data_IF_847613578330
#
_entry.id   IF_847613578330
#
_cell.length_a   1.000
_cell.length_b   1.000
_cell.length_c   1.000
_cell.angle_alpha   90.00
_cell.angle_beta   90.00
_cell.angle_gamma   90.00
#
_symmetry.space_group_name_H-M   'P 1'
#
loop_
_entity.id
_entity.type
_entity.pdbx_description
1 polymer ?
#
# COMPACT_ATOMS: atom_id res chain seq x y z
N UNK A 1 28.75 14.32 8.30
CA UNK A 1 28.39 13.98 10.18
C UNK A 1 26.95 15.59 10.78
N UNK A 2 27.62 16.61 10.96
CA UNK A 2 26.83 17.80 11.14
C UNK A 2 25.67 18.25 10.17
N UNK A 3 25.77 17.75 8.76
CA UNK A 3 24.98 17.99 7.86
C UNK A 3 24.03 17.41 8.09
N UNK A 4 24.03 15.95 7.91
CA UNK A 4 23.13 14.63 7.77
C UNK A 4 22.84 14.82 9.52
N UNK A 5 23.01 15.05 10.55
CA UNK A 5 22.55 15.39 11.87
C UNK A 5 21.03 16.72 12.05
N UNK A 6 21.53 17.57 11.15
CA UNK A 6 20.91 19.19 10.65
C UNK A 6 19.82 18.33 10.07
N UNK A 7 19.98 17.84 8.53
CA UNK A 7 18.90 17.31 8.32
C UNK A 7 17.31 16.42 9.33
N UNK A 8 18.16 15.72 10.29
CA UNK A 8 17.25 14.80 11.13
C UNK A 8 16.42 15.39 12.04
N UNK A 9 17.41 16.43 12.96
CA UNK A 9 16.72 17.49 14.08
C UNK A 9 17.07 18.50 14.20
N UNK A 10 17.52 19.26 12.95
CA UNK A 10 17.67 20.78 12.97
C UNK A 10 18.31 21.49 13.92
N UNK A 11 19.31 20.95 13.92
CA UNK A 11 20.11 21.03 14.73
C UNK A 11 21.93 20.61 14.94
N UNK A 12 22.28 21.10 14.82
CA UNK A 12 24.18 20.98 14.69
C UNK A 12 24.46 20.44 15.92
N UNK A 13 25.35 19.20 15.77
CA UNK A 13 26.24 18.31 16.09
C UNK A 13 27.29 19.05 15.80
N UNK A 14 28.29 18.93 17.35
CA UNK A 14 29.13 20.04 17.54
C UNK A 14 30.65 20.03 19.03
N UNK A 15 31.12 19.11 17.81
CA UNK A 15 32.24 18.73 18.94
C UNK A 15 32.95 19.64 19.61
N UNK A 16 33.19 19.68 21.05
CA UNK A 16 33.60 20.91 22.19
C UNK A 16 35.02 20.21 22.16
N UNK A 17 35.87 20.70 21.71
CA UNK A 17 37.80 19.98 21.97
C UNK A 17 38.12 21.40 22.71
N UNK A 18 37.59 22.39 23.55
CA UNK A 18 37.73 23.07 24.30
C UNK A 18 37.83 22.78 25.68
N UNK A 19 37.05 21.51 25.86
CA UNK A 19 36.89 20.97 27.16
C UNK A 19 38.18 19.98 27.79
N UNK A 20 39.26 19.87 26.91
CA UNK A 20 40.39 19.22 27.60
C UNK A 20 40.42 17.93 26.87
N UNK A 21 41.06 16.91 27.43
CA UNK A 21 41.04 15.57 26.84
C UNK A 21 39.81 14.71 26.54
N UNK A 22 38.92 14.89 26.81
CA UNK A 22 37.49 14.30 26.54
C UNK A 22 37.01 15.13 25.59
N UNK A 23 36.20 14.77 24.40
CA UNK A 23 35.70 15.63 23.35
C UNK A 23 33.97 15.54 23.64
N UNK A 24 33.29 16.45 24.17
CA UNK A 24 32.13 15.81 24.21
C UNK A 24 31.37 16.88 22.96
N UNK A 25 30.00 16.07 22.48
CA UNK A 25 29.39 16.52 21.14
C UNK A 25 27.89 16.94 21.73
N UNK A 26 28.42 18.33 21.42
CA UNK A 26 27.42 18.85 22.05
C UNK A 26 26.18 19.25 20.72
N UNK A 27 24.78 19.51 21.40
CA UNK A 27 23.54 19.63 20.15
C UNK A 27 23.29 20.99 20.42
N UNK A 28 23.45 21.98 18.95
CA UNK A 28 22.77 23.49 19.13
C UNK A 28 22.44 23.78 17.70
N UNK A 29 22.78 25.63 17.80
CA UNK A 29 22.22 25.99 16.36
C UNK A 29 24.02 26.19 15.84
N UNK A 30 23.89 26.41 14.65
CA UNK A 30 25.20 26.73 14.42
C UNK A 30 26.08 28.40 15.22
N UNK A 31 27.10 27.85 15.26
CA UNK A 31 27.65 29.09 16.58
C UNK A 31 28.44 29.80 15.66
N UNK A 32 27.77 31.08 15.10
CA UNK A 32 28.81 32.03 14.08
C UNK A 32 29.31 32.83 14.82
N UNK A 33 30.82 33.26 15.01
CA UNK A 33 32.00 33.55 15.18
C UNK A 33 31.79 35.01 14.56
N UNK A 34 30.64 36.04 15.46
CA UNK A 34 31.36 37.57 14.46
C UNK A 34 32.61 38.13 14.76
N UNK A 35 32.93 38.83 13.89
CA UNK A 35 34.56 38.72 13.34
C UNK A 35 34.33 40.28 13.54
N UNK A 36 33.09 41.23 13.68
CA UNK A 36 33.74 42.42 14.06
C UNK A 36 33.74 42.87 15.96
N UNK A 37 35.65 43.23 15.97
CA UNK A 37 35.73 44.23 16.62
C UNK A 37 36.49 43.45 18.13
N UNK A 38 36.85 41.93 18.40
CA UNK A 38 37.11 41.54 19.64
C UNK A 38 38.15 40.71 19.34
N UNK A 39 39.14 40.55 20.50
CA UNK A 39 40.14 40.41 20.00
C UNK A 39 40.27 38.45 20.02
N UNK A 40 41.18 37.59 19.39
CA UNK A 40 41.15 36.52 18.78
C UNK A 40 40.81 35.83 20.87
N UNK A 41 41.10 36.00 21.55
CA UNK A 41 41.21 35.78 22.80
C UNK A 41 39.19 35.74 23.33
N UNK A 42 38.79 36.81 23.27
CA UNK A 42 37.20 37.21 23.76
C UNK A 42 36.90 35.89 22.53
N UNK A 43 36.87 36.09 21.69
CA UNK A 43 36.23 35.24 20.67
C UNK A 43 36.14 33.90 21.12
N UNK A 44 37.32 33.06 21.41
CA UNK A 44 37.29 31.55 22.02
C UNK A 44 36.80 31.48 23.13
N UNK A 45 36.46 32.63 24.23
CA UNK A 45 35.61 32.61 25.30
C UNK A 45 34.24 32.59 25.28
N UNK A 46 33.63 33.36 24.08
CA UNK A 46 31.77 33.62 24.11
C UNK A 46 31.70 32.47 23.23
N UNK A 47 32.87 31.62 22.48
CA UNK A 47 32.51 30.11 21.64
C UNK A 47 32.38 29.49 22.44
N UNK A 48 33.85 29.32 23.36
CA UNK A 48 33.37 28.48 24.60
C UNK A 48 31.98 28.31 25.65
N UNK A 49 31.57 29.70 26.25
CA UNK A 49 31.01 29.36 26.91
C UNK A 49 29.95 28.99 26.38
N UNK A 50 29.05 29.74 24.91
CA UNK A 50 27.87 29.45 23.82
C UNK A 50 27.83 27.51 24.11
N UNK A 51 29.52 26.95 23.60
CA UNK A 51 29.43 25.53 23.60
C UNK A 51 29.16 24.69 24.97
N UNK A 52 29.41 25.47 26.27
CA UNK A 52 29.17 25.11 27.38
C UNK A 52 27.62 25.28 27.75
N UNK A 53 27.21 25.84 27.22
CA UNK A 53 25.22 26.02 27.48
C UNK A 53 24.94 24.77 26.68
N UNK A 54 25.56 24.03 25.37
CA UNK A 54 24.63 23.63 24.59
C UNK A 54 24.70 21.88 25.55
N UNK A 55 23.49 21.48 24.96
CA UNK A 55 22.79 20.05 25.92
C UNK A 55 23.85 18.99 24.79
N UNK A 56 24.89 18.28 26.06
CA UNK A 56 25.80 17.09 25.36
C UNK A 56 24.64 15.78 24.86
N UNK A 57 25.17 15.15 23.83
CA UNK A 57 24.59 14.06 23.18
C UNK A 57 24.20 13.16 24.37
N UNK A 58 25.14 12.81 25.03
CA UNK A 58 24.94 11.39 26.36
C UNK A 58 23.67 12.10 27.09
N UNK A 59 23.29 13.03 27.46
CA UNK A 59 21.97 13.97 27.84
C UNK A 59 20.26 13.68 27.27
N UNK A 60 20.83 13.19 25.88
CA UNK A 60 20.02 13.19 25.52
C UNK A 60 19.06 11.86 24.91
N UNK A 61 17.65 12.38 24.45
CA UNK A 61 17.05 11.02 23.96
C UNK A 61 17.86 10.03 23.43
N UNK A 62 17.24 8.42 23.54
CA UNK A 62 17.77 7.41 23.16
C UNK A 62 17.72 7.21 21.35
N UNK A 63 16.98 7.72 20.73
CA UNK A 63 16.90 7.76 19.45
C UNK A 63 18.04 9.16 18.82
N UNK A 64 18.31 9.68 19.82
CA UNK A 64 19.37 11.11 19.36
C UNK A 64 20.87 9.94 19.38
N UNK A 65 21.09 9.62 20.54
CA UNK A 65 21.82 8.74 20.80
C UNK A 65 22.35 7.86 20.11
N UNK A 66 21.59 6.85 19.64
CA UNK A 66 21.34 5.90 18.73
C UNK A 66 21.72 5.94 17.60
N UNK A 67 21.23 7.35 16.85
CA UNK A 67 21.45 7.83 15.46
C UNK A 67 23.34 8.26 15.68
N UNK A 68 23.14 9.37 16.43
CA UNK A 68 25.05 9.66 16.77
C UNK A 68 25.70 8.70 16.47
N UNK A 69 25.78 7.57 17.75
CA UNK A 69 26.12 6.36 17.23
C UNK A 69 26.38 5.59 16.60
N UNK A 70 25.44 5.02 15.53
CA UNK A 70 25.54 3.91 14.39
C UNK A 70 26.23 5.09 13.29
N UNK A 71 26.35 6.41 13.34
CA UNK A 71 27.27 7.72 12.52
C UNK A 71 28.76 7.63 13.02
N UNK A 72 28.75 7.41 14.18
CA UNK A 72 30.21 7.58 14.72
C UNK A 72 30.79 6.12 14.60
N UNK A 73 30.04 5.14 14.42
CA UNK A 73 31.09 3.70 14.23
C UNK A 73 30.67 3.68 12.66
N UNK A 74 30.55 4.00 11.68
CA UNK A 74 29.87 3.92 10.08
C UNK A 74 30.93 4.88 9.34
N UNK A 75 31.97 5.85 10.35
CA UNK A 75 32.86 6.91 10.05
C UNK A 75 34.43 6.23 10.58
N UNK A 76 34.26 5.14 10.81
CA UNK A 76 35.79 4.43 11.81
C UNK A 76 35.62 3.54 10.88
N UNK A 77 36.97 3.99 9.91
CA UNK A 77 37.25 3.11 8.34
C UNK A 77 38.17 1.20 9.14
N UNK A 78 38.19 1.67 10.39
CA UNK A 78 38.81 0.06 10.73
C UNK A 78 37.78 -1.08 10.21
N UNK A 79 36.55 -0.86 10.62
CA UNK A 79 35.74 -1.88 10.80
C UNK A 79 34.86 -2.42 9.63
N UNK A 80 35.61 -3.51 9.20
CA UNK A 80 34.92 -4.31 7.54
C UNK A 80 33.19 -4.69 7.42
N UNK A 81 33.02 -5.14 8.53
CA UNK A 81 31.61 -5.52 8.59
C UNK A 81 30.82 -4.83 9.82
N UNK A 82 29.51 -4.37 9.48
CA UNK A 82 29.12 -3.91 10.95
C UNK A 82 27.23 -4.92 11.05
N UNK A 83 27.31 -5.08 11.87
CA UNK A 83 25.89 -5.70 12.28
C UNK A 83 25.13 -4.56 13.15
N UNK A 84 24.14 -4.06 12.38
CA UNK A 84 23.19 -3.08 13.13
C UNK A 84 21.55 -3.62 13.23
N UNK A 85 20.99 -3.74 13.95
CA UNK A 85 19.61 -4.41 14.69
C UNK A 85 19.21 -2.94 14.71
N UNK A 86 17.64 -2.73 14.13
CA UNK A 86 16.75 -1.84 14.42
C UNK A 86 17.23 -0.69 14.67
N UNK A 87 18.25 -0.10 13.13
CA UNK A 87 18.81 1.48 13.34
C UNK A 87 17.51 2.51 13.73
N UNK A 88 16.49 2.26 13.15
CA UNK A 88 14.93 2.78 13.23
C UNK A 88 14.77 3.01 14.38
N UNK A 89 15.16 2.15 15.68
CA UNK A 89 14.58 2.20 17.19
C UNK A 89 14.67 3.70 18.05
N UNK A 90 13.48 4.39 18.16
CA UNK A 90 13.05 5.79 18.71
C UNK A 90 13.42 6.88 17.73
N UNK A 91 13.50 6.49 16.48
CA UNK A 91 13.38 7.59 15.66
C UNK A 91 11.89 7.45 15.00
N UNK A 92 11.86 9.14 14.84
CA UNK A 92 10.44 9.05 13.80
C UNK A 92 11.04 8.53 12.52
N UNK A 93 9.76 8.24 11.31
CA UNK A 93 9.97 7.84 10.21
C UNK A 93 10.70 8.65 8.95
N UNK A 94 10.48 10.06 9.32
CA UNK A 94 11.83 11.11 8.10
C UNK A 94 13.00 10.70 9.05
N UNK A 95 13.25 10.69 9.97
CA UNK A 95 14.57 10.45 10.43
C UNK A 95 15.53 8.78 10.38
N UNK A 96 14.24 7.92 10.52
CA UNK A 96 14.58 6.72 10.31
C UNK A 96 14.83 6.78 8.76
N UNK A 97 14.37 7.15 7.42
CA UNK A 97 14.59 7.51 6.21
C UNK A 97 16.14 7.66 5.97
N UNK A 98 16.22 9.32 6.86
CA UNK A 98 17.89 9.51 6.81
C UNK A 98 18.80 8.93 7.34
N UNK A 99 18.52 7.88 8.46
CA UNK A 99 19.29 7.13 8.53
C UNK A 99 19.52 6.03 7.48
N UNK A 100 19.08 5.20 6.70
CA UNK A 100 19.38 4.44 6.14
C UNK A 100 19.81 5.15 4.93
N UNK A 101 19.74 6.14 4.05
CA UNK A 101 20.69 7.23 3.44
C UNK A 101 21.94 7.42 3.82
N UNK A 102 22.83 7.58 4.71
CA UNK A 102 23.66 7.67 5.47
C UNK A 102 23.98 6.37 5.84
N UNK A 103 23.57 5.60 6.19
CA UNK A 103 24.41 4.46 5.81
C UNK A 103 24.87 3.70 4.69
N UNK A 104 23.75 3.60 3.94
CA UNK A 104 24.18 3.79 2.28
C UNK A 104 25.30 4.30 1.47
N UNK A 105 25.38 5.77 1.93
CA UNK A 105 26.34 6.95 1.30
C UNK A 105 27.84 6.29 2.06
N UNK A 106 27.43 6.21 3.28
CA UNK A 106 28.79 6.15 4.18
C UNK A 106 29.97 4.95 4.02
N UNK A 107 29.20 3.86 3.61
CA UNK A 107 29.87 2.72 3.50
C UNK A 107 30.50 2.52 2.33
N UNK A 108 32.20 2.18 2.23
CA UNK A 108 33.35 2.38 1.23
C UNK A 108 33.01 0.75 0.55
N UNK A 109 33.39 0.70 -0.31
CA UNK A 109 33.12 -0.62 -1.02
C UNK A 109 33.47 -1.89 -0.66
N UNK A 110 35.12 -1.39 0.27
CA UNK A 110 35.38 -2.80 1.46
C UNK A 110 34.61 -2.84 2.03
N UNK A 111 33.60 -2.02 2.90
CA UNK A 111 32.59 -2.47 3.86
C UNK A 111 31.40 -3.06 3.95
N UNK A 112 31.01 -3.78 4.81
CA UNK A 112 29.64 -4.71 4.85
C UNK A 112 28.61 -4.73 5.73
N UNK A 113 27.42 -4.40 5.35
CA UNK A 113 26.52 -3.93 6.87
C UNK A 113 25.47 -5.15 6.89
N UNK A 114 25.27 -5.53 7.55
CA UNK A 114 23.94 -6.37 7.96
C UNK A 114 22.89 -5.34 8.63
N UNK A 115 22.15 -5.35 8.40
CA UNK A 115 20.66 -4.54 9.13
C UNK A 115 19.29 -5.32 8.93
N UNK A 116 19.15 -5.89 10.20
CA UNK A 116 17.50 -6.08 11.08
C UNK A 116 16.91 -4.49 10.58
N UNK A 117 15.71 -5.12 10.35
CA UNK A 117 15.13 -3.85 10.70
C UNK A 117 13.77 -4.27 9.48
N UNK A 118 11.91 -3.96 10.63
CA UNK A 118 11.00 -3.75 10.59
C UNK A 118 10.46 -2.20 9.64
N UNK A 119 11.48 -1.67 9.93
CA UNK A 119 11.05 0.01 9.26
C UNK A 119 10.89 0.18 7.37
N UNK A 120 9.90 0.35 7.03
CA UNK A 120 10.23 0.40 5.31
C UNK A 120 11.00 1.61 4.98
N UNK A 121 11.07 2.75 5.95
CA UNK A 121 11.77 4.11 5.77
C UNK A 121 13.23 3.52 5.57
N UNK A 122 13.44 2.78 6.37
CA UNK A 122 15.35 2.52 6.72
C UNK A 122 15.71 2.15 4.80
N UNK A 123 14.65 1.23 4.46
CA UNK A 123 14.67 0.49 3.23
C UNK A 123 14.76 1.44 2.06
N UNK A 124 13.82 2.15 2.30
CA UNK A 124 13.38 3.35 1.15
C UNK A 124 14.20 3.95 1.51
N UNK A 125 15.18 4.55 2.23
CA UNK A 125 16.69 5.67 2.75
C UNK A 125 17.82 4.83 1.86
N UNK A 126 17.72 3.52 2.40
CA UNK A 126 19.02 2.55 1.22
C UNK A 126 18.63 2.55 0.12
N UNK A 127 17.40 2.44 -0.45
CA UNK A 127 17.33 2.39 -1.98
C UNK A 127 17.25 3.60 -2.60
N UNK A 128 17.08 4.52 -2.37
CA UNK A 128 17.49 6.04 -2.75
C UNK A 128 18.44 6.39 -3.18
N UNK A 129 19.73 6.06 -2.49
CA UNK A 129 21.05 6.31 -2.51
C UNK A 129 22.00 4.99 -3.17
N UNK A 130 21.59 3.81 -2.54
CA UNK A 130 22.43 2.89 -3.37
C UNK A 130 21.58 1.71 -3.49
N UNK A 131 20.49 1.44 -4.20
CA UNK A 131 19.94 -0.08 -4.73
C UNK A 131 20.44 -0.79 -5.27
N UNK A 132 22.05 -0.46 -6.33
CA UNK A 132 22.75 -1.54 -7.05
C UNK A 132 23.17 -2.33 -5.64
N UNK A 133 23.61 -1.68 -4.59
CA UNK A 133 24.22 -2.47 -3.18
C UNK A 133 23.63 -3.13 -2.48
N UNK A 134 22.22 -3.03 -2.19
CA UNK A 134 21.39 -3.88 -1.38
C UNK A 134 21.08 -4.85 -2.01
N UNK A 135 21.00 -5.73 -1.30
CA UNK A 135 20.24 -7.41 -0.67
C UNK A 135 19.59 -7.79 -0.24
N UNK A 136 18.18 -8.18 -0.55
CA UNK A 136 17.41 -8.14 0.81
C UNK A 136 16.69 -9.38 0.89
N UNK A 137 16.97 -9.83 2.39
CA UNK A 137 16.53 -11.29 2.67
C UNK A 137 15.31 -11.67 3.59
N UNK A 138 13.99 -11.87 2.67
CA UNK A 138 12.79 -11.62 3.56
C UNK A 138 12.61 -13.10 4.57
N UNK A 139 12.65 -12.93 6.09
CA UNK A 139 12.81 -14.04 6.89
C UNK A 139 11.46 -13.89 7.69
N UNK A 140 10.42 -15.07 6.94
CA UNK A 140 9.46 -15.28 7.53
C UNK A 140 8.95 -16.88 8.37
N UNK A 141 8.21 -16.73 9.36
CA UNK A 141 8.41 -17.73 10.52
C UNK A 141 6.78 -18.88 10.44
N UNK A 142 6.98 -19.69 10.31
CA UNK A 142 5.94 -20.91 10.43
C UNK A 142 6.00 -22.02 11.22
N UNK A 143 5.45 -21.55 12.31
CA UNK A 143 5.73 -22.37 13.65
C UNK A 143 6.85 -21.81 14.09
N UNK A 144 7.65 -23.47 14.28
CA UNK A 144 9.34 -23.27 14.77
C UNK A 144 10.36 -23.47 13.60
N UNK A 145 9.97 -23.32 12.45
CA UNK A 145 10.46 -22.95 11.19
C UNK A 145 11.05 -21.79 10.40
N UNK A 146 11.94 -21.02 10.31
CA UNK A 146 12.29 -19.55 9.74
C UNK A 146 12.47 -20.12 8.27
N UNK A 147 12.00 -19.39 7.38
CA UNK A 147 12.41 -19.48 6.22
C UNK A 147 13.14 -18.03 5.37
N UNK A 148 13.58 -18.25 4.51
CA UNK A 148 14.59 -17.40 4.30
C UNK A 148 14.45 -17.50 2.87
N UNK A 149 14.27 -15.93 2.04
CA UNK A 149 13.79 -15.64 0.58
C UNK A 149 14.50 -14.26 0.49
N UNK A 150 15.60 -14.64 -0.53
CA UNK A 150 16.89 -13.81 -1.22
C UNK A 150 15.57 -12.87 -2.50
N UNK A 151 15.53 -11.77 -2.21
CA UNK A 151 14.94 -10.75 -3.07
C UNK A 151 15.91 -10.03 -3.93
N UNK A 152 15.96 -10.74 -5.39
CA UNK A 152 16.93 -10.03 -6.80
C UNK A 152 16.94 -8.79 -6.97
N UNK A 153 18.13 -7.67 -7.05
CA UNK A 153 18.52 -6.74 -6.98
C UNK A 153 17.58 -6.25 -8.14
N UNK A 154 17.12 -7.16 -8.98
CA UNK A 154 16.59 -6.36 -10.47
C UNK A 154 15.16 -5.97 -10.23
N UNK A 155 14.27 -6.74 -9.58
CA UNK A 155 12.86 -6.32 -8.86
C UNK A 155 13.10 -5.32 -7.89
N UNK A 156 14.13 -4.82 -7.03
CA UNK A 156 13.83 -3.96 -6.39
C UNK A 156 13.87 -2.82 -7.27
N UNK A 157 14.95 -2.92 -8.35
CA UNK A 157 15.26 -2.11 -9.58
C UNK A 157 14.21 -1.51 -10.20
N UNK A 158 13.13 -2.29 -10.72
CA UNK A 158 12.14 -2.34 -11.17
C UNK A 158 10.89 -1.67 -10.54
N UNK A 159 10.31 -2.13 -9.38
CA UNK A 159 9.79 -1.59 -8.17
C UNK A 159 9.95 -0.29 -8.69
N UNK A 160 11.32 0.48 -7.13
CA UNK A 160 12.12 1.56 -7.13
C UNK A 160 12.14 2.46 -8.15
N UNK A 161 12.31 2.14 -9.33
CA UNK A 161 12.07 2.91 -10.81
C UNK A 161 10.60 3.03 -11.39
N UNK A 162 9.92 2.82 -11.09
CA UNK A 162 8.26 3.12 -11.15
C UNK A 162 7.79 3.72 -9.99
N UNK A 163 7.28 4.74 -10.41
CA UNK A 163 6.87 6.24 -9.71
C UNK A 163 5.24 5.74 -8.92
N UNK A 164 4.55 4.96 -9.44
CA UNK A 164 3.46 4.43 -8.77
C UNK A 164 3.84 3.33 -8.04
N UNK A 165 5.07 2.55 -7.96
CA UNK A 165 5.17 1.63 -7.39
C UNK A 165 6.06 1.64 -5.73
N UNK A 166 6.86 2.83 -6.37
CA UNK A 166 7.76 3.95 -5.02
C UNK A 166 6.76 4.56 -4.43
N UNK A 167 6.30 5.14 -5.01
CA UNK A 167 4.55 6.14 -4.08
C UNK A 167 3.81 5.02 -3.30
N UNK A 168 3.79 3.86 -3.49
CA UNK A 168 2.34 3.00 -3.18
C UNK A 168 3.09 2.59 -1.79
N UNK A 169 1.69 1.44 -0.80
CA UNK A 169 2.61 0.94 0.15
C UNK A 169 2.64 -0.14 0.00
N UNK A 170 3.49 -0.22 -1.23
CA UNK A 170 3.92 -2.21 -1.62
C UNK A 170 5.35 -2.16 -0.89
N UNK A 171 5.94 -1.17 -0.74
CA UNK A 171 7.38 -1.62 0.52
C UNK A 171 7.14 -2.22 2.32
N UNK A 172 5.90 -1.29 2.27
CA UNK A 172 5.23 -1.63 3.56
C UNK A 172 4.47 -3.46 3.74
N UNK A 173 4.51 -3.49 2.20
CA UNK A 173 3.88 -5.23 1.96
C UNK A 173 5.06 -6.28 2.67
N UNK A 174 6.23 -6.14 2.25
CA UNK A 174 7.61 -6.41 2.79
C UNK A 174 7.37 -7.32 4.67
N UNK A 175 6.64 -6.19 4.97
CA UNK A 175 6.48 -6.82 6.31
C UNK A 175 5.37 -7.63 6.77
N UNK A 176 4.36 -7.56 5.82
CA UNK A 176 3.29 -8.71 6.30
C UNK A 176 3.16 -10.13 5.62
N UNK A 177 2.67 -11.09 5.99
CA UNK A 177 2.24 -12.37 5.64
C UNK A 177 1.96 -12.26 4.52
N UNK A 178 0.34 -11.96 4.06
CA UNK A 178 0.00 -12.18 3.05
C UNK A 178 -0.41 -10.29 2.87
N UNK A 179 -0.47 -10.29 1.84
CA UNK A 179 -1.08 -8.93 0.61
C UNK A 179 -2.56 -9.19 0.27
N UNK A 180 -3.44 -8.43 0.21
CA UNK A 180 -5.06 -8.33 -0.25
C UNK A 180 -4.80 -7.11 -1.12
N UNK A 181 -4.67 -7.32 -2.55
CA UNK A 181 -5.18 -6.58 -3.45
C UNK A 181 -6.26 -6.21 -3.56
N UNK A 182 -7.05 -4.84 -3.77
CA UNK A 182 -8.43 -4.95 -4.01
C UNK A 182 -8.69 -3.35 -4.74
N UNK A 183 -9.43 -3.18 -5.64
CA UNK A 183 -9.91 -2.36 -6.28
C UNK A 183 -9.37 -1.41 -5.70
N UNK A 184 -10.44 -0.72 -5.13
CA UNK A 184 -10.49 0.46 -4.37
C UNK A 184 -10.45 0.75 -2.58
N UNK A 185 -9.79 2.14 -2.18
CA UNK A 185 -9.50 2.35 -0.98
C UNK A 185 -11.12 1.67 0.14
N UNK A 186 -11.71 2.10 -0.73
CA UNK A 186 -13.06 1.27 0.31
C UNK A 186 -13.01 0.08 0.45
N UNK A 187 -12.81 -0.89 -0.41
CA UNK A 187 -12.49 -2.23 -0.38
C UNK A 187 -11.61 -2.53 0.35
N UNK A 188 -10.88 -1.94 0.80
CA UNK A 188 -9.38 -2.26 1.58
C UNK A 188 -9.70 -1.83 2.73
N UNK A 189 -10.71 -1.09 3.28
CA UNK A 189 -11.00 -0.21 4.68
C UNK A 189 -12.28 -1.71 5.43
N UNK A 190 -13.02 -1.10 4.71
CA UNK A 190 -14.05 -2.79 4.96
C UNK A 190 -13.86 -4.39 5.07
N UNK A 191 -13.04 -4.83 4.20
CA UNK A 191 -12.23 -6.11 4.07
C UNK A 191 -11.16 -5.86 5.49
N UNK A 192 -10.38 -4.84 5.36
CA UNK A 192 -9.35 -4.98 6.83
C UNK A 192 -10.50 -4.41 7.99
N UNK A 193 -11.55 -3.74 8.42
CA UNK A 193 -12.40 -4.22 9.78
C UNK A 193 -12.44 -5.31 9.79
N UNK A 194 -13.05 -5.86 8.96
CA UNK A 194 -14.03 -7.43 8.92
C UNK A 194 -12.95 -8.23 9.36
N UNK A 195 -12.01 -8.88 8.82
CA UNK A 195 -10.67 -9.67 8.34
C UNK A 195 -10.07 -9.07 9.96
N UNK A 196 -9.84 -8.15 10.72
CA UNK A 196 -9.23 -7.82 11.83
C UNK A 196 -10.18 -8.09 12.78
N UNK A 197 -11.28 -7.89 13.01
CA UNK A 197 -12.56 -8.63 13.70
C UNK A 197 -12.96 -9.90 14.49
N UNK A 198 -12.42 -10.49 12.35
CA UNK A 198 -12.94 -12.29 12.81
C UNK A 198 -11.59 -12.80 13.51
N UNK A 199 -10.05 -12.32 13.35
CA UNK A 199 -9.07 -12.93 14.10
C UNK A 199 -8.84 -11.95 15.42
N UNK A 200 -9.43 -11.29 15.97
CA UNK A 200 -9.86 -11.13 16.90
C UNK A 200 -10.78 -11.84 17.87
N UNK A 201 -11.39 -12.13 16.93
CA UNK A 201 -12.39 -13.27 17.99
C UNK A 201 -11.90 -14.82 17.95
N UNK A 202 -10.25 -15.11 17.13
CA UNK A 202 -10.19 -16.15 17.17
C UNK A 202 -9.19 -16.39 17.97
N UNK A 203 -8.74 -15.25 18.75
CA UNK A 203 -7.81 -14.78 19.87
C UNK A 203 -6.31 -14.21 18.91
N UNK A 204 -6.41 -14.02 17.84
CA UNK A 204 -5.53 -13.69 17.29
C UNK A 204 -5.53 -12.29 16.60
N UNK A 205 -3.95 -11.93 15.83
CA UNK A 205 -3.94 -10.32 15.59
C UNK A 205 -3.84 -10.56 13.78
N UNK A 206 -4.24 -10.04 13.45
CA UNK A 206 -4.58 -9.31 11.15
C UNK A 206 -3.22 -10.11 11.12
N UNK A 207 -2.33 -10.36 10.55
CA UNK A 207 -0.61 -10.36 10.00
C UNK A 207 -0.85 -9.64 7.98
N UNK A 208 -2.64 -9.67 7.71
CA UNK A 208 -2.72 -9.57 6.53
C UNK A 208 -2.98 -7.58 5.95
N UNK A 209 -2.30 -7.41 5.07
CA UNK A 209 -2.06 -5.66 4.64
C UNK A 209 -2.93 -5.80 3.32
N UNK A 210 -3.83 -4.65 3.31
CA UNK A 210 -5.20 -4.45 2.47
C UNK A 210 -4.54 -3.38 1.62
N UNK A 211 -3.94 -3.45 0.39
CA UNK A 211 -3.56 -2.40 -0.61
C UNK A 211 -4.63 -2.55 -1.54
N UNK A 212 -5.04 -1.06 -1.92
CA UNK A 212 -6.01 -0.82 -3.34
C UNK A 212 -4.90 -0.20 -4.49
N UNK A 213 -5.61 -0.59 -5.86
CA UNK A 213 -4.14 -0.40 -6.74
C UNK A 213 -5.09 0.73 -7.83
N UNK A 214 -5.68 1.28 -7.79
CA UNK A 214 -6.01 2.21 -8.28
C UNK A 214 -7.02 2.15 -9.97
N UNK A 215 -7.42 0.99 -10.00
CA UNK A 215 -8.40 0.16 -10.57
C UNK A 215 -7.33 -0.88 -11.63
N UNK A 216 -8.76 -1.46 -12.16
CA UNK A 216 -8.44 -2.84 -12.85
C UNK A 216 -7.09 -3.15 -13.48
N UNK A 217 -6.81 -1.76 -14.31
CA UNK A 217 -5.60 -1.75 -15.32
C UNK A 217 -4.55 -2.12 -14.58
N UNK A 218 -4.30 -2.12 -13.40
CA UNK A 218 -3.19 -1.82 -12.58
C UNK A 218 -3.02 -2.94 -11.74
N UNK A 219 -3.73 -3.90 -11.39
CA UNK A 219 -3.53 -5.32 -10.47
C UNK A 219 -2.43 -6.19 -10.74
N UNK A 220 -2.56 -6.58 -12.04
CA UNK A 220 -1.67 -7.88 -13.23
C UNK A 220 -0.22 -7.16 -12.30
N UNK A 221 0.41 -6.18 -13.06
CA UNK A 221 1.45 -5.13 -12.61
C UNK A 221 1.72 -5.09 -11.13
N UNK A 222 0.86 -4.90 -10.19
CA UNK A 222 1.62 -5.11 -8.71
C UNK A 222 1.47 -6.04 -8.06
N UNK A 223 -0.03 -7.18 -8.53
CA UNK A 223 0.55 -8.81 -8.23
C UNK A 223 1.68 -9.50 -8.78
N UNK A 224 2.59 -9.34 -10.02
CA UNK A 224 3.37 -9.39 -10.74
C UNK A 224 4.37 -8.97 -9.18
N UNK A 225 4.81 -7.47 -9.49
CA UNK A 225 5.89 -7.12 -8.73
C UNK A 225 6.00 -7.87 -7.47
N UNK A 226 4.61 -7.77 -6.51
CA UNK A 226 4.96 -8.26 -5.19
C UNK A 226 4.95 -9.61 -4.92
N UNK A 227 4.66 -10.92 -6.15
CA UNK A 227 5.30 -12.11 -6.07
C UNK A 227 6.92 -12.24 -6.68
N UNK A 228 6.91 -11.37 -7.70
CA UNK A 228 8.75 -11.34 -7.19
C UNK A 228 9.54 -10.99 -5.87
N UNK A 229 8.85 -10.60 -5.02
CA UNK A 229 9.07 -10.83 -3.82
C UNK A 229 8.62 -11.33 -2.73
N UNK A 230 8.55 -12.41 -3.34
CA UNK A 230 8.33 -13.55 -2.68
C UNK A 230 6.76 -13.31 -1.94
N UNK A 231 6.15 -12.38 -1.56
CA UNK A 231 4.97 -11.69 -1.10
C UNK A 231 3.73 -13.16 -1.30
N UNK A 232 3.15 -13.79 0.08
CA UNK A 232 1.77 -14.32 -0.44
C UNK A 232 0.82 -13.18 -1.08
N UNK A 233 -0.21 -13.14 -2.42
CA UNK A 233 -0.81 -12.26 -2.36
C UNK A 233 -1.81 -12.69 -3.34
N UNK A 234 -3.16 -12.08 -2.57
CA UNK A 234 -4.18 -12.54 -2.75
C UNK A 234 -5.11 -10.95 -3.19
N UNK A 235 -5.87 -11.34 -4.64
CA UNK A 235 -6.86 -10.28 -5.45
C UNK A 235 -7.76 -10.67 -5.41
N UNK A 236 -8.86 -9.50 -4.81
CA UNK A 236 -10.48 -9.04 -4.77
C UNK A 236 -10.85 -8.18 -5.72
N UNK A 237 -10.71 -8.38 -6.80
CA UNK A 237 -11.57 -7.87 -7.61
C UNK A 237 -13.28 -7.75 -8.02
N UNK A 238 -13.28 -6.33 -8.27
CA UNK A 238 -15.03 -6.75 -9.12
C UNK A 238 -15.68 -7.65 -10.08
N UNK A 239 -16.64 -7.75 -9.62
CA UNK A 239 -17.22 -8.91 -10.90
C UNK A 239 -16.68 -8.42 -11.70
N UNK A 240 -17.30 -6.90 -12.84
CA UNK A 240 -16.90 -6.40 -13.70
C UNK A 240 -15.30 -6.56 -14.23
N UNK A 241 -14.27 -7.62 -13.48
CA UNK A 241 -13.21 -7.50 -14.00
C UNK A 241 -13.74 -8.72 -15.58
N UNK A 242 -14.47 -9.45 -15.17
CA UNK A 242 -14.74 -10.47 -16.47
C UNK A 242 -15.09 -9.61 -17.90
N UNK A 243 -15.73 -8.29 -17.29
CA UNK A 243 -15.75 -7.30 -18.76
C UNK A 243 -14.85 -7.49 -20.10
N UNK A 244 -13.54 -7.32 -19.59
CA UNK A 244 -12.01 -7.34 -20.40
C UNK A 244 -11.61 -8.26 -20.28
N UNK A 245 -11.53 -8.80 -21.76
CA UNK A 245 -10.94 -10.36 -21.58
C UNK A 245 -9.35 -10.09 -21.50
N UNK A 246 -8.58 -9.14 -21.85
CA UNK A 246 -7.45 -8.70 -22.14
C UNK A 246 -6.71 -8.16 -20.80
N UNK A 247 -7.94 -7.75 -19.90
CA UNK A 247 -6.97 -7.41 -18.48
C UNK A 247 -7.69 -8.89 -17.53
N UNK A 248 -8.27 -9.38 -17.94
CA UNK A 248 -8.55 -10.29 -16.98
C UNK A 248 -7.75 -11.48 -17.20
N UNK A 249 -7.08 -11.91 -18.65
CA UNK A 249 -6.01 -12.73 -19.26
C UNK A 249 -4.97 -12.25 -18.48
N UNK A 250 -4.54 -11.04 -18.54
CA UNK A 250 -3.22 -10.40 -17.92
C UNK A 250 -3.29 -10.45 -16.57
N UNK A 251 -4.19 -10.36 -15.57
CA UNK A 251 -4.51 -10.69 -14.42
C UNK A 251 -4.33 -11.93 -14.08
N UNK A 252 -5.04 -12.96 -14.52
CA UNK A 252 -4.76 -14.86 -14.59
C UNK A 252 -3.24 -15.31 -14.66
N UNK A 253 -2.75 -14.48 -15.70
CA UNK A 253 -1.52 -14.69 -15.95
C UNK A 253 -0.50 -14.18 -15.30
N UNK A 254 -0.74 -13.09 -14.34
CA UNK A 254 0.01 -12.66 -13.19
C UNK A 254 -0.34 -13.46 -11.99
N UNK A 255 -1.03 -14.95 -12.08
CA UNK A 255 -0.87 -15.60 -10.86
C UNK A 255 -0.60 -16.74 -11.32
N UNK A 256 0.30 -16.76 -12.66
CA UNK A 256 0.35 -18.47 -13.08
C UNK A 256 -0.48 -18.88 -14.16
N UNK A 257 -1.88 -18.74 -13.82
CA UNK A 257 -2.84 -19.31 -14.20
C UNK A 257 -2.62 -19.22 -16.36
N UNK A 258 -2.55 -20.63 -16.67
CA UNK A 258 -2.75 -20.65 -18.33
C UNK A 258 -3.80 -19.97 -18.84
N UNK A 259 -3.88 -19.05 -19.67
CA UNK A 259 -5.34 -18.61 -20.45
C UNK A 259 -6.26 -20.31 -20.55
N UNK A 260 -5.27 -21.14 -21.68
CA UNK A 260 -6.37 -22.17 -21.91
C UNK A 260 -6.99 -22.60 -21.38
N UNK A 261 -6.73 -22.72 -19.89
CA UNK A 261 -7.43 -23.40 -19.08
C UNK A 261 -8.72 -22.80 -18.60
N UNK A 262 -8.99 -21.52 -18.63
CA UNK A 262 -10.16 -20.90 -18.40
C UNK A 262 -10.75 -20.15 -19.88
N UNK A 263 -9.65 -20.26 -20.72
CA UNK A 263 -10.64 -19.48 -21.75
C UNK A 263 -11.92 -20.26 -22.64
N UNK A 264 -12.18 -21.56 -22.38
CA UNK A 264 -13.43 -22.20 -23.07
C UNK A 264 -14.74 -21.98 -22.34
N UNK A 265 -14.66 -21.68 -20.57
CA UNK A 265 -15.33 -21.43 -19.79
C UNK A 265 -15.62 -20.07 -19.40
N UNK A 266 -15.22 -19.32 -19.89
CA UNK A 266 -15.17 -17.74 -20.00
C UNK A 266 -15.62 -17.39 -21.11
N UNK A 267 -15.42 -17.90 -22.63
CA UNK A 267 -16.15 -18.22 -23.64
C UNK A 267 -17.89 -18.29 -23.24
N UNK A 268 -18.42 -19.85 -22.76
CA UNK A 268 -19.60 -19.90 -22.42
C UNK A 268 -20.12 -18.71 -21.85
N UNK A 269 -19.50 -18.70 -20.65
CA UNK A 269 -20.03 -17.13 -20.13
C UNK A 269 -20.14 -16.56 -20.71
N UNK A 270 -19.41 -15.59 -20.98
CA UNK A 270 -19.63 -14.10 -22.32
C UNK A 270 -20.50 -14.42 -23.17
N UNK A 271 -20.71 -15.57 -23.78
CA UNK A 271 -21.39 -15.88 -24.90
C UNK A 271 -22.81 -15.75 -24.15
N UNK A 272 -22.91 -16.32 -22.84
CA UNK A 272 -24.55 -16.63 -22.60
C UNK A 272 -24.82 -15.33 -21.92
N UNK A 273 -23.89 -14.50 -21.33
CA UNK A 273 -24.29 -12.77 -21.18
C UNK A 273 -24.80 -12.15 -21.97
N UNK A 274 -24.86 -12.08 -23.31
CA UNK A 274 -25.17 -11.07 -24.18
C UNK A 274 -24.73 -9.94 -24.04
N UNK A 275 -25.34 -9.36 -25.50
CA UNK A 275 -25.02 -7.96 -25.73
C UNK A 275 -26.02 -7.54 -24.59
N UNK A 276 -25.56 -6.73 -24.02
CA UNK A 276 -26.23 -5.45 -23.12
C UNK A 276 -27.84 -4.68 -23.71
N UNK A 277 -28.37 -4.56 -22.61
CA UNK A 277 -30.24 -4.51 -23.09
C UNK A 277 -29.80 -2.86 -24.08
N UNK A 278 -30.10 -2.59 -25.73
CA UNK A 278 -29.94 -1.94 -26.39
C UNK A 278 -31.70 -1.44 -26.37
N UNK A 279 -32.19 -0.87 -25.88
CA UNK A 279 -33.40 0.34 -25.35
C UNK A 279 -34.23 0.32 -26.97
N UNK A 280 -35.29 -0.44 -27.03
CA UNK A 280 -35.99 -0.26 -28.39
C UNK A 280 -36.32 1.72 -28.78
N UNK A 281 -35.96 2.00 -29.90
CA UNK A 281 -36.08 3.26 -30.66
C UNK A 281 -37.87 3.89 -30.06
N UNK A 282 -38.48 3.14 -29.79
CA UNK A 282 -40.15 3.34 -29.53
C UNK A 282 -40.10 3.75 -27.69
N UNK A 283 -39.70 2.46 -27.07
CA UNK A 283 -39.24 2.70 -26.21
C UNK A 283 -38.29 4.03 -25.23
N UNK A 284 -37.43 4.03 -25.91
CA UNK A 284 -36.43 5.43 -25.94
C UNK A 284 -37.11 6.68 -26.00
N UNK A 285 -38.13 6.67 -27.55
CA UNK A 285 -38.74 7.96 -27.85
C UNK A 285 -40.21 8.21 -26.65
N UNK A 286 -40.33 7.47 -25.84
CA UNK A 286 -41.83 7.72 -25.11
C UNK A 286 -41.31 8.03 -23.93
N UNK A 287 -40.11 7.46 -23.78
CA UNK A 287 -39.43 7.78 -22.29
C UNK A 287 -38.41 9.18 -22.18
N UNK A 288 -38.14 9.47 -22.98
CA UNK A 288 -37.50 11.09 -23.75
C UNK A 288 -38.75 12.01 -23.60
N UNK A 289 -39.91 11.56 -24.28
CA UNK A 289 -40.78 12.84 -24.55
C UNK A 289 -41.49 12.43 -22.96
N UNK A 290 -41.59 11.77 -21.86
CA UNK A 290 -41.84 11.38 -21.34
C UNK A 290 -41.07 12.87 -19.85
N UNK A 291 -39.68 12.40 -20.21
CA UNK A 291 -39.07 13.89 -19.37
C UNK A 291 -39.38 15.08 -19.90
N UNK A 292 -39.59 15.16 -21.09
CA UNK A 292 -39.72 16.36 -21.53
C UNK A 292 -41.09 17.10 -21.77
N UNK A 293 -41.88 16.06 -21.05
CA UNK A 293 -43.47 16.30 -21.40
C UNK A 293 -43.63 17.43 -19.59
N UNK A 294 -42.44 17.00 -18.70
CA UNK A 294 -42.79 17.19 -17.27
C UNK A 294 -42.47 18.58 -17.25
N UNK A 295 -41.98 19.36 -17.83
CA UNK A 295 -41.24 20.63 -18.14
C UNK A 295 -41.82 21.55 -18.91
N UNK A 296 -42.35 22.60 -19.40
CA UNK A 296 -42.49 23.73 -20.35
C UNK A 296 -42.04 24.91 -20.72
N UNK A 297 -40.92 24.13 -20.09
CA UNK A 297 -39.46 25.56 -20.17
C UNK A 297 -38.82 25.34 -21.63
N UNK A 298 -38.82 26.65 -22.04
CA UNK A 298 -38.12 26.20 -23.36
C UNK A 298 -36.45 25.85 -23.18
N UNK A 299 -35.79 25.69 -22.30
CA UNK A 299 -35.00 24.95 -22.14
C UNK A 299 -34.36 24.11 -21.02
N UNK A 300 -33.87 22.94 -21.59
CA UNK A 300 -33.76 21.69 -20.29
C UNK A 300 -32.94 21.78 -19.22
N UNK A 301 -33.17 21.55 -18.20
CA UNK A 301 -32.84 21.75 -17.10
C UNK A 301 -31.37 21.44 -16.90
N UNK A 302 -30.02 21.11 -16.30
CA UNK A 302 -29.12 20.08 -16.16
C UNK A 302 -29.88 18.63 -15.54
N UNK A 303 -30.92 18.75 -14.77
CA UNK A 303 -31.05 17.07 -14.00
C UNK A 303 -32.13 16.60 -15.69
N UNK A 304 -32.80 17.47 -16.45
CA UNK A 304 -33.32 16.89 -17.72
C UNK A 304 -32.58 16.72 -18.26
N UNK A 305 -31.54 17.08 -18.71
CA UNK A 305 -30.11 16.18 -19.22
C UNK A 305 -29.63 15.46 -19.09
N UNK A 306 -29.38 15.15 -17.73
CA UNK A 306 -28.96 14.15 -17.23
C UNK A 306 -29.96 12.75 -17.24
N UNK A 307 -31.44 12.80 -17.12
CA UNK A 307 -32.33 11.62 -17.08
C UNK A 307 -32.56 11.56 -18.63
N UNK A 308 -32.19 12.19 -19.74
CA UNK A 308 -32.60 11.75 -20.84
C UNK A 308 -30.99 11.34 -21.36
N UNK A 309 -29.87 11.46 -20.93
CA UNK A 309 -28.54 10.49 -20.89
C UNK A 309 -28.88 9.35 -20.76
N UNK A 310 -29.03 9.24 -19.41
CA UNK A 310 -29.59 7.58 -18.47
C UNK A 310 -30.50 6.89 -19.63
N UNK A 311 -31.54 7.80 -20.06
CA UNK A 311 -32.45 6.89 -21.37
C UNK A 311 -31.99 5.96 -21.98
N UNK A 312 -30.80 6.88 -23.17
CA UNK A 312 -30.09 6.53 -24.01
C UNK A 312 -29.01 5.77 -23.96
N UNK A 313 -28.56 5.66 -22.51
CA UNK A 313 -27.12 5.22 -21.89
C UNK A 313 -27.83 3.43 -22.41
N UNK A 314 -26.89 3.08 -23.38
CA UNK A 314 -26.96 1.87 -23.35
C UNK A 314 -26.10 0.81 -22.68
N UNK A 315 -27.43 0.12 -21.15
CA UNK A 315 -27.03 -0.25 -20.22
C UNK A 315 -26.59 -1.82 -20.32
N UNK A 316 -24.88 -1.82 -19.94
CA UNK A 316 -24.15 -2.79 -20.49
C UNK A 316 -24.72 -3.57 -19.33
N UNK A 317 -24.61 -5.23 -19.60
CA UNK A 317 -25.04 -6.49 -18.48
C UNK A 317 -24.35 -6.09 -17.24
N UNK A 318 -23.10 -5.68 -17.65
CA UNK A 318 -22.54 -5.78 -15.82
C UNK A 318 -22.28 -4.75 -15.43
N UNK A 319 -23.38 -3.91 -15.56
CA UNK A 319 -24.10 -2.40 -14.98
C UNK A 319 -25.19 -3.32 -14.03
N UNK A 320 -25.82 -3.94 -14.49
CA UNK A 320 -26.50 -4.82 -13.30
C UNK A 320 -26.33 -6.40 -13.19
N UNK A 321 -24.85 -6.44 -13.32
CA UNK A 321 -24.15 -7.78 -12.69
C UNK A 321 -23.31 -7.04 -11.57
N UNK A 322 -22.65 -5.77 -11.50
CA UNK A 322 -22.36 -5.23 -10.29
C UNK A 322 -23.23 -5.16 -9.50
N UNK A 323 -24.85 -5.10 -9.46
CA UNK A 323 -25.16 -5.07 -8.54
C UNK A 323 -26.11 -6.59 -7.92
N UNK A 324 -26.39 -7.15 -9.21
CA UNK A 324 -27.09 -8.84 -9.00
C UNK A 324 -25.62 -9.97 -8.61
N UNK A 325 -24.44 -9.26 -8.95
CA UNK A 325 -23.58 -10.36 -8.20
C UNK A 325 -23.99 -11.84 -9.87
N UNK A 326 -22.98 -12.28 -8.97
CA UNK A 326 -23.30 -13.92 -9.50
C UNK A 326 -24.79 -14.55 -9.81
N UNK A 327 -25.50 -14.09 -8.72
CA UNK A 327 -27.17 -14.32 -8.75
C UNK A 327 -27.83 -14.00 -10.13
N UNK A 328 -27.10 -12.64 -11.03
CA UNK A 328 -27.53 -12.60 -12.19
C UNK A 328 -27.02 -12.80 -13.11
N UNK A 329 -26.11 -13.80 -13.17
CA UNK A 329 -26.13 -15.15 -14.43
C UNK A 329 -27.00 -15.67 -15.03
N UNK A 330 -27.03 -16.28 -16.26
CA UNK A 330 -28.23 -17.05 -17.07
C UNK A 330 -28.12 -18.26 -16.37
N UNK A 331 -28.75 -18.90 -15.87
CA UNK A 331 -28.99 -20.37 -15.24
C UNK A 331 -28.25 -21.01 -16.46
N UNK A 332 -28.12 -22.64 -15.51
CA UNK A 332 -27.19 -23.18 -16.68
C UNK A 332 -25.90 -23.29 -17.15
N UNK A 333 -25.53 -23.46 -18.36
CA UNK A 333 -24.21 -23.28 -18.91
C UNK A 333 -23.25 -22.00 -18.29
N UNK A 334 -23.87 -21.33 -18.47
CA UNK A 334 -23.34 -19.76 -17.65
C UNK A 334 -22.86 -19.59 -16.47
N UNK A 335 -23.66 -20.36 -15.62
CA UNK A 335 -23.74 -20.43 -13.76
C UNK A 335 -22.69 -21.25 -13.67
N UNK A 336 -22.55 -22.67 -15.01
CA UNK A 336 -21.47 -23.79 -14.48
C UNK A 336 -20.22 -23.42 -15.03
N UNK A 337 -19.78 -22.48 -15.91
CA UNK A 337 -19.14 -22.46 -16.51
C UNK A 337 -17.75 -21.47 -15.60
N UNK A 338 -18.89 -20.32 -14.71
CA UNK A 338 -18.45 -19.20 -14.12
C UNK A 338 -17.46 -19.86 -12.24
N UNK A 339 -19.03 -21.08 -12.17
CA UNK A 339 -18.12 -21.89 -10.77
C UNK A 339 -16.84 -22.39 -11.10
N UNK A 340 -16.78 -23.22 -12.16
CA UNK A 340 -15.12 -23.67 -12.69
C UNK A 340 -14.16 -22.93 -12.49
N UNK A 341 -14.45 -21.92 -13.09
CA UNK A 341 -13.75 -20.31 -13.42
C UNK A 341 -12.95 -20.26 -11.71
N UNK A 342 -14.12 -20.01 -11.21
CA UNK A 342 -13.98 -19.66 -9.68
C UNK A 342 -13.23 -20.45 -8.63
N UNK A 343 -13.80 -22.48 -8.92
CA UNK A 343 -12.91 -22.40 -8.49
C UNK A 343 -10.92 -22.74 -8.85
N UNK A 344 -10.91 -22.36 -9.70
CA UNK A 344 -9.29 -22.29 -10.16
C UNK A 344 -9.02 -20.82 -9.81
N UNK A 345 -9.71 -20.37 -9.81
CA UNK A 345 -9.32 -18.49 -9.36
C UNK A 345 -9.06 -18.78 -8.02
N UNK A 346 -9.89 -19.11 -7.24
CA UNK A 346 -9.52 -19.36 -5.81
C UNK A 346 -8.59 -19.71 -5.54
N UNK A 347 -8.34 -20.86 -5.99
CA UNK A 347 -6.82 -22.03 -5.80
C UNK A 347 -5.71 -21.03 -6.26
N UNK A 348 -5.84 -20.79 -6.76
CA UNK A 348 -4.54 -19.41 -7.15
C UNK A 348 -4.66 -17.98 -6.42
N UNK A 349 -5.51 -17.69 -5.31
CA UNK A 349 -5.59 -16.75 -4.53
C UNK A 349 -6.67 -15.57 -5.68
N UNK A 350 -6.93 -15.72 -6.49
CA UNK A 350 -7.90 -14.37 -6.73
C UNK A 350 -9.36 -15.04 -6.27
N UNK A 351 -10.06 -13.78 -6.02
CA UNK A 351 -10.97 -13.81 -5.31
C UNK A 351 -12.11 -12.99 -5.96
N UNK A 352 -13.26 -13.24 -7.15
CA UNK A 352 -13.63 -12.70 -7.56
C UNK A 352 -15.09 -12.03 -6.65
N UNK A 353 -15.75 -10.47 -6.67
CA UNK A 353 -16.32 -10.20 -5.08
C UNK A 353 -18.06 -10.84 -5.91
N UNK A 354 -18.56 -12.02 -5.26
CA UNK A 354 -19.32 -12.98 -5.21
C UNK A 354 -20.91 -11.54 -5.44
N UNK A 355 -21.20 -10.91 -4.84
CA UNK A 355 -22.03 -9.89 -5.46
C UNK A 355 -21.90 -8.91 -6.17
N UNK A 356 -20.79 -8.78 -6.74
CA UNK A 356 -21.03 -8.03 -7.56
C UNK A 356 -19.41 -6.73 -7.46
N UNK A 357 -19.92 -5.92 -6.81
CA UNK A 357 -18.99 -4.86 -5.78
C UNK A 357 -19.28 -4.96 -4.58
N UNK A 358 -18.43 -3.88 -3.98
CA UNK A 358 -18.21 -3.58 -2.37
C UNK A 358 -19.96 -3.55 -1.75
N UNK A 359 -20.46 -2.46 -2.65
CA UNK A 359 -21.92 -1.33 -2.01
C UNK A 359 -22.80 -2.88 -2.18
N UNK A 360 -22.42 -4.15 -3.17
CA UNK A 360 -23.49 -5.27 -2.70
C UNK A 360 -23.72 -5.57 -1.78
N UNK A 361 -22.73 -5.81 -0.81
CA UNK A 361 -23.26 -6.85 0.41
C UNK A 361 -24.10 -5.98 1.09
N UNK A 362 -23.84 -4.80 0.96
CA UNK A 362 -25.07 -4.15 2.49
C UNK A 362 -25.84 -3.01 1.25
N UNK A 363 -27.05 -3.60 0.54
CA UNK A 363 -27.85 -2.94 0.07
C UNK A 363 -28.90 -1.72 0.56
N UNK A 364 -28.67 -2.06 2.32
CA UNK A 364 -29.82 -1.32 2.68
C UNK A 364 -28.94 0.40 2.89
N UNK A 365 -27.88 0.11 2.77
CA UNK A 365 -26.99 1.67 2.48
C UNK A 365 -26.36 2.63 1.37
N UNK A 366 -27.38 3.64 0.81
CA UNK A 366 -27.37 4.12 -0.44
C UNK A 366 -25.71 4.78 -0.53
N UNK A 367 -25.38 5.10 -1.66
CA UNK A 367 -23.94 5.97 -1.73
C UNK A 367 -23.22 4.97 -2.66
N UNK A 368 -21.66 5.55 -2.69
CA UNK A 368 -20.76 4.53 -3.13
C UNK A 368 -19.17 4.81 -2.12
N UNK A 369 -18.38 4.41 -2.29
CA UNK A 369 -17.01 4.41 -1.91
C UNK A 369 -17.06 4.62 -0.68
N UNK A 370 -15.69 5.92 -0.32
CA UNK A 370 -15.51 6.11 1.17
C UNK A 370 -16.98 6.63 2.44
N UNK A 371 -17.81 7.35 1.76
CA UNK A 371 -18.86 7.82 2.35
C UNK A 371 -19.99 6.61 2.52
N UNK A 372 -19.69 5.82 1.66
CA UNK A 372 -20.68 4.35 1.61
C UNK A 372 -20.19 3.88 3.05
N UNK A 373 -18.62 3.24 2.89
CA UNK A 373 -18.06 2.39 4.24
C UNK A 373 -18.49 3.41 5.51
N UNK A 374 -18.49 4.86 5.73
CA UNK A 374 -18.51 5.40 6.55
C UNK A 374 -19.92 5.37 7.13
N UNK A 375 -20.88 5.46 6.46
CA UNK A 375 -22.37 5.48 6.65
C UNK A 375 -23.00 3.87 6.97
N UNK A 376 -22.02 2.93 6.89
CA UNK A 376 -22.26 1.23 6.55
C UNK A 376 -22.27 1.31 7.94
N UNK A 377 -20.55 1.99 8.53
CA UNK A 377 -20.12 1.59 10.24
C UNK A 377 -20.71 2.74 10.95
N UNK A 378 -21.66 3.26 10.60
CA UNK A 378 -22.07 4.55 11.65
C UNK A 378 -23.63 3.80 11.51
N UNK A 379 -24.20 3.25 10.58
CA UNK A 379 -25.43 3.07 10.84
C UNK A 379 -25.49 1.44 11.30
N UNK A 380 -24.80 0.53 11.11
CA UNK A 380 -24.52 -0.85 12.16
C UNK A 380 -23.08 -1.35 12.22
N UNK A 381 -22.95 0.15 13.99
CA UNK A 381 -21.66 -0.06 14.83
C UNK A 381 -21.15 -1.68 14.53
N UNK A 382 -22.18 -2.51 15.06
CA UNK A 382 -21.53 -3.56 15.70
C UNK A 382 -21.73 -4.70 14.52
N UNK A 383 -20.22 -4.77 14.80
CA UNK A 383 -20.08 -6.07 13.66
C UNK A 383 -20.28 -7.56 13.84
N UNK A 384 -20.99 -7.95 15.12
CA UNK A 384 -21.82 -8.93 15.18
C UNK A 384 -22.88 -9.35 14.40
N UNK A 385 -23.86 -8.14 13.91
CA UNK A 385 -24.81 -7.57 13.04
C UNK A 385 -24.63 -9.38 11.64
N UNK A 386 -26.20 -9.32 11.71
CA UNK A 386 -25.78 -10.18 10.51
C UNK A 386 -26.33 -9.89 9.29
N UNK A 387 -26.08 -8.46 9.21
CA UNK A 387 -25.78 -7.91 7.97
C UNK A 387 -24.43 -8.01 7.22
N UNK A 388 -23.36 -7.86 8.29
CA UNK A 388 -22.11 -8.59 8.00
C UNK A 388 -21.63 -9.74 7.73
N UNK A 389 -22.79 -10.81 7.91
CA UNK A 389 -22.37 -12.24 7.70
C UNK A 389 -21.84 -12.33 5.87
N UNK A 390 -22.68 -12.01 4.96
CA UNK A 390 -22.10 -12.55 3.87
C UNK A 390 -20.77 -12.27 3.38
N UNK A 391 -20.08 -10.85 3.66
CA UNK A 391 -18.87 -10.54 3.56
C UNK A 391 -18.09 -11.06 4.71
N UNK A 392 -18.07 -11.16 5.82
CA UNK A 392 -17.47 -12.81 6.50
C UNK A 392 -17.36 -13.35 6.48
N UNK A 393 -18.00 -14.01 5.61
CA UNK A 393 -18.25 -15.52 4.85
C UNK A 393 -17.32 -15.51 3.91
N UNK A 394 -17.22 -14.14 2.88
CA UNK A 394 -16.59 -13.66 1.63
C UNK A 394 -14.81 -13.57 2.24
N UNK A 395 -14.42 -13.08 3.31
CA UNK A 395 -13.23 -13.04 3.45
C UNK A 395 -12.57 -13.92 4.27
N UNK A 396 -13.76 -15.09 5.39
CA UNK A 396 -13.21 -16.64 5.64
C UNK A 396 -12.80 -17.48 4.60
N UNK A 397 -13.22 -17.07 3.35
CA UNK A 397 -13.37 -18.16 1.98
C UNK A 397 -11.81 -17.57 1.51
N UNK A 398 -11.22 -16.69 2.19
CA UNK A 398 -9.45 -16.17 1.58
C UNK A 398 -8.60 -16.82 2.49
N UNK A 399 -9.15 -17.54 3.41
CA UNK A 399 -7.97 -18.20 4.10
C UNK A 399 -6.70 -16.83 4.41
N UNK A 400 -6.99 -15.97 5.22
CA UNK A 400 -5.85 -14.70 5.51
C UNK A 400 -5.40 -14.92 7.10
#
# INVERSE_FOLDING_TARGET
MSHDFERAFEKHIIPNQLFGSVIPLTIGDDVKIESDKESASSMIYSYAEKLASYPQVQNQGDGIKSFVGIMLYLMIDHYRTFLIDEPESFLHPPQAKIMGEIIGQTLSEHQQVFISTHSEEIVKGLLEVCPERVKMIRITRTGNVNNFSILGNENFKKIWGDPLLRHSNIMASLFHKTVVLCESDSDCRLYSIIDSYLKQKEGHFSETMFIYCGGKQRMAKIVFSLKELNIDVKLVPDLDVLNDETIFKTITNSFGISWEVLEKDYRILISNLGNGRSIKREEARAAIEAILNKNRNDVLSNKESKDIQEVVKTKSIWSDLKKSGVRGFPHGDAALAFEKMNSILKENGIYVVPVGELESFITTVGGHGPNWVNSVLETYPDLENSIYNEIKEFIQSMAL
#
